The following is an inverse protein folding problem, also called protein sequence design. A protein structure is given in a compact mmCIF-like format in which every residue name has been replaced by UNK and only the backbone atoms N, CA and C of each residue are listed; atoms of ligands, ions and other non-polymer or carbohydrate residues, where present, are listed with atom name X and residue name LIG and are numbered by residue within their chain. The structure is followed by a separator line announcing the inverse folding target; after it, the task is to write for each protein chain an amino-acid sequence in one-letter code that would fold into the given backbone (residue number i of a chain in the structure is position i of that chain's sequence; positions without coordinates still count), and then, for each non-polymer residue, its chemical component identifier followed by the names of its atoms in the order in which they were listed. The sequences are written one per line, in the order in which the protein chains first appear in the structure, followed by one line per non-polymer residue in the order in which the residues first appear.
data_IF_005164704586
#
_entry.id   IF_005164704586
#
_cell.length_a   1.000
_cell.length_b   1.000
_cell.length_c   1.000
_cell.angle_alpha   90.00
_cell.angle_beta   90.00
_cell.angle_gamma   90.00
#
_symmetry.space_group_name_H-M   'P 1'
#
loop_
_entity.id
_entity.type
_entity.pdbx_description
1 polymer ?
#
# COMPACT_ATOMS: atom_id res chain seq x y z
N UNK A 1 5.28 -15.21 8.35
CA UNK A 1 5.41 -13.71 7.18
C UNK A 1 4.51 -12.91 8.16
N UNK A 2 4.48 -11.26 7.93
CA UNK A 2 3.89 -10.44 8.43
C UNK A 2 2.92 -9.59 7.17
N UNK A 3 2.10 -9.70 7.47
CA UNK A 3 1.21 -9.14 5.96
C UNK A 3 0.17 -7.90 6.72
N UNK A 4 1.22 -6.86 5.79
CA UNK A 4 0.94 -5.31 5.90
C UNK A 4 -0.07 -4.90 5.00
N UNK A 5 -1.39 -4.83 5.39
CA UNK A 5 -2.79 -4.44 4.08
C UNK A 5 -3.23 -2.87 4.63
N UNK A 6 -3.16 -1.96 3.79
CA UNK A 6 -3.65 -0.63 3.73
C UNK A 6 -4.83 -0.77 2.99
N UNK A 7 -5.75 0.92 2.89
CA UNK A 7 -6.74 1.31 1.63
C UNK A 7 -6.34 2.37 0.94
N UNK A 8 -6.68 2.68 -0.17
CA UNK A 8 -6.59 4.13 -0.63
C UNK A 8 -7.99 4.06 -1.12
N UNK A 9 -8.80 5.35 -1.20
CA UNK A 9 -9.50 6.10 -2.48
C UNK A 9 -11.01 5.83 -1.78
N UNK A 10 -11.52 4.93 -0.83
CA UNK A 10 -12.28 4.76 -0.31
C UNK A 10 -13.33 5.91 0.20
N UNK A 11 -12.79 6.68 -0.01
CA UNK A 11 -13.14 7.88 0.38
C UNK A 11 -14.21 8.83 -0.75
N UNK A 12 -14.05 8.02 -1.89
CA UNK A 12 -14.06 8.22 -3.17
C UNK A 12 -14.03 10.31 -3.66
N UNK A 13 -12.62 10.22 -3.34
CA UNK A 13 -11.87 11.74 -3.15
C UNK A 13 -11.63 11.63 -5.09
N UNK A 14 -10.52 12.32 -5.51
CA UNK A 14 -10.02 12.50 -6.39
C UNK A 14 -9.40 11.22 -7.15
N UNK A 15 -9.48 10.25 -6.29
CA UNK A 15 -8.43 9.20 -6.70
C UNK A 15 -8.95 8.14 -7.70
N UNK A 16 -8.44 7.67 -8.60
CA UNK A 16 -9.46 7.21 -9.60
C UNK A 16 -10.14 5.95 -9.99
N UNK A 17 -8.89 4.96 -8.50
CA UNK A 17 -9.43 3.51 -8.20
C UNK A 17 -9.26 3.34 -6.71
N UNK A 18 -10.05 2.50 -6.05
CA UNK A 18 -9.98 2.15 -4.97
C UNK A 18 -9.43 0.92 -4.72
N UNK A 19 -8.44 1.30 -3.87
CA UNK A 19 -7.14 -0.06 -3.98
C UNK A 19 -7.15 -0.41 -2.42
N UNK A 20 -7.11 -1.71 -2.42
CA UNK A 20 -6.84 -2.79 -1.27
C UNK A 20 -6.01 -3.00 -1.30
N UNK A 21 -4.58 -2.71 -0.90
CA UNK A 21 -3.05 -3.04 -0.95
C UNK A 21 -2.50 -3.59 0.26
N UNK A 22 -1.65 -4.33 -0.15
CA UNK A 22 -1.05 -5.47 0.80
C UNK A 22 1.01 -5.72 0.72
N UNK A 23 1.35 -5.75 1.63
CA UNK A 23 3.05 -6.29 1.48
C UNK A 23 3.17 -7.42 2.42
N UNK A 24 3.78 -8.67 1.90
CA UNK A 24 4.23 -9.44 2.38
C UNK A 24 5.60 -9.44 2.89
N UNK A 25 6.12 -9.22 4.56
CA UNK A 25 7.23 -9.29 5.25
C UNK A 25 7.77 -10.76 5.77
N UNK A 26 8.27 -10.99 5.34
CA UNK A 26 9.45 -12.47 6.48
C UNK A 26 9.55 -11.75 7.72
N UNK A 27 9.35 -12.24 9.01
CA UNK A 27 9.16 -12.34 10.09
C UNK A 27 10.90 -11.52 10.87
N UNK A 28 11.70 -12.31 9.93
CA UNK A 28 13.02 -12.68 10.19
C UNK A 28 14.12 -11.79 9.50
N UNK A 29 13.24 -10.89 8.46
CA UNK A 29 13.76 -9.56 7.86
C UNK A 29 13.18 -8.31 8.10
N UNK A 30 12.04 -7.78 8.77
CA UNK A 30 11.53 -7.01 9.08
C UNK A 30 12.40 -6.16 10.05
N UNK A 31 13.19 -6.39 10.85
CA UNK A 31 13.67 -5.60 11.59
C UNK A 31 15.01 -4.87 10.46
N UNK A 32 15.50 -6.07 10.05
CA UNK A 32 16.41 -5.43 8.62
C UNK A 32 16.23 -4.16 7.98
N UNK A 33 14.82 -4.51 7.13
CA UNK A 33 13.93 -3.88 6.40
C UNK A 33 14.18 -2.63 6.96
N UNK A 34 13.72 -2.45 8.29
CA UNK A 34 13.53 -1.23 8.90
C UNK A 34 14.45 -0.15 9.13
N UNK A 35 15.40 -0.87 9.72
CA UNK A 35 17.26 -0.67 9.92
C UNK A 35 17.55 0.53 8.73
N UNK A 36 17.41 -0.38 7.48
CA UNK A 36 17.66 -0.29 6.08
C UNK A 36 16.51 1.63 5.78
N UNK A 37 15.12 1.56 6.30
CA UNK A 37 14.46 2.73 5.55
C UNK A 37 15.05 3.78 6.33
N UNK A 38 15.33 3.71 7.54
CA UNK A 38 15.50 4.54 8.91
C UNK A 38 17.23 4.85 8.04
N UNK A 39 18.32 4.02 8.22
CA UNK A 39 19.04 4.74 7.44
C UNK A 39 18.65 5.61 6.37
N UNK A 40 17.68 5.12 5.36
CA UNK A 40 17.47 6.49 3.58
C UNK A 40 17.13 7.43 4.33
N UNK A 41 16.47 7.52 5.19
CA UNK A 41 15.71 8.57 6.28
C UNK A 41 16.92 9.74 6.35
N UNK A 42 17.69 8.93 7.18
CA UNK A 42 19.12 9.94 7.06
C UNK A 42 19.63 10.66 6.24
N UNK A 43 20.26 9.34 5.16
CA UNK A 43 20.69 10.05 3.91
C UNK A 43 19.98 11.00 3.17
N UNK A 44 18.40 11.39 3.45
CA UNK A 44 18.03 12.46 2.55
C UNK A 44 17.76 13.41 3.20
N UNK A 45 17.56 13.12 4.71
CA UNK A 45 17.06 14.40 5.65
C UNK A 45 17.67 14.81 6.89
N UNK A 46 18.89 13.99 6.97
CA UNK A 46 19.81 14.23 8.35
C UNK A 46 19.43 13.80 9.65
N UNK A 47 18.37 13.23 9.48
CA UNK A 47 17.43 13.08 10.58
C UNK A 47 16.79 12.01 10.74
N UNK A 48 15.75 11.58 11.56
CA UNK A 48 14.89 10.44 11.18
C UNK A 48 12.94 11.52 11.03
N UNK A 49 12.26 11.32 9.98
CA UNK A 49 11.26 12.34 10.04
C UNK A 49 10.34 12.56 10.81
N UNK A 50 10.25 11.74 11.53
CA UNK A 50 9.67 11.57 12.83
C UNK A 50 9.59 12.77 14.11
N UNK A 51 11.01 12.90 13.94
CA UNK A 51 11.72 14.01 14.84
C UNK A 51 11.50 15.19 13.79
N UNK A 52 11.22 15.48 12.67
CA UNK A 52 11.24 16.70 12.07
C UNK A 52 9.85 17.06 11.69
N UNK A 53 9.05 16.15 11.52
CA UNK A 53 7.72 16.56 11.11
C UNK A 53 6.87 16.48 12.06
N UNK A 54 5.30 16.89 12.06
CA UNK A 54 4.44 17.22 13.21
C UNK A 54 3.39 16.61 12.92
N UNK A 55 3.92 15.81 11.62
CA UNK A 55 2.14 15.21 10.52
C UNK A 55 2.69 13.98 10.11
N UNK A 56 1.47 12.47 10.48
CA UNK A 56 2.32 11.40 9.89
C UNK A 56 3.04 11.17 8.47
N UNK A 57 3.83 10.62 7.69
CA UNK A 57 3.85 10.13 6.63
C UNK A 57 2.87 8.85 6.11
N UNK A 58 2.52 9.87 5.17
CA UNK A 58 1.62 8.76 3.84
C UNK A 58 1.91 9.40 2.63
N UNK A 59 2.20 8.10 2.33
CA UNK A 59 2.20 7.97 0.70
C UNK A 59 1.42 8.89 -0.49
N UNK A 60 0.04 9.97 0.16
CA UNK A 60 -0.96 10.49 -0.52
C UNK A 60 -0.06 12.24 0.01
N UNK A 61 1.04 12.38 0.92
CA UNK A 61 1.37 13.19 1.24
C UNK A 61 2.85 13.31 0.52
N UNK A 62 3.70 12.29 0.57
CA UNK A 62 4.94 12.16 -0.16
C UNK A 62 4.69 12.27 -1.88
N UNK A 63 3.76 12.39 -2.37
CA UNK A 63 3.64 11.52 -3.85
C UNK A 63 2.38 12.69 -4.29
N UNK A 64 2.06 13.82 -4.14
CA UNK A 64 1.65 14.94 -4.18
C UNK A 64 1.82 15.11 -5.72
N UNK A 65 0.82 16.07 -6.26
CA UNK A 65 1.59 16.69 -7.60
C UNK A 65 2.17 18.02 -7.74
N UNK A 66 1.87 18.54 -6.51
CA UNK A 66 3.00 19.52 -5.98
C UNK A 66 4.63 19.14 -5.45
N UNK A 67 4.61 18.10 -5.12
CA UNK A 67 6.13 17.54 -5.07
C UNK A 67 6.67 17.63 -6.64
N UNK A 68 6.17 16.58 -7.55
CA UNK A 68 6.88 16.69 -8.87
C UNK A 68 7.08 18.01 -9.52
N UNK A 69 6.01 18.72 -9.30
CA UNK A 69 6.55 20.25 -9.96
C UNK A 69 7.66 21.28 -8.94
N UNK A 70 7.12 20.56 -7.87
CA UNK A 70 8.90 21.67 -6.97
C UNK A 70 9.99 20.80 -7.65
N UNK A 71 10.16 19.45 -7.24
CA UNK A 71 10.96 18.72 -7.65
C UNK A 71 11.90 19.24 -9.34
N UNK A 72 11.05 19.42 -10.11
CA UNK A 72 11.23 19.45 -11.78
C UNK A 72 11.19 20.93 -11.80
N UNK A 73 11.48 22.27 -10.90
CA UNK A 73 12.26 23.07 -10.97
C UNK A 73 13.92 23.09 -11.88
N UNK A 74 13.92 24.12 -12.28
CA UNK A 74 15.21 24.44 -12.99
C UNK A 74 16.02 25.33 -11.64
N UNK A 75 16.70 24.37 -10.87
CA UNK A 75 17.25 25.03 -9.99
C UNK A 75 18.54 24.17 -9.69
N UNK A 76 19.88 24.43 -9.89
CA UNK A 76 21.43 23.73 -9.93
C UNK A 76 21.18 23.62 -8.06
N UNK A 77 21.56 22.61 -7.87
CA UNK A 77 21.97 22.34 -6.35
C UNK A 77 22.46 20.80 -6.98
N UNK A 78 23.51 21.06 -6.20
CA UNK A 78 25.27 19.47 -5.87
C UNK A 78 24.04 18.48 -5.46
N UNK A 79 24.29 17.55 -5.29
CA UNK A 79 23.64 16.12 -4.87
C UNK A 79 23.88 15.62 -3.58
N UNK A 80 24.98 16.61 -3.03
CA UNK A 80 25.92 16.44 -1.73
C UNK A 80 24.89 17.53 -0.97
N UNK A 81 24.44 18.69 -1.60
CA UNK A 81 24.04 19.83 -0.78
C UNK A 81 23.03 18.84 -0.17
N UNK A 82 21.47 18.22 -1.20
CA UNK A 82 20.43 17.63 -0.63
C UNK A 82 19.97 17.81 0.55
N UNK A 83 21.12 16.78 1.04
CA UNK A 83 20.34 16.30 2.75
C UNK A 83 19.72 17.35 3.34
N UNK A 84 21.30 18.63 3.48
CA UNK A 84 21.55 20.01 4.14
C UNK A 84 19.99 20.82 3.97
N UNK A 85 19.81 20.90 2.23
CA UNK A 85 18.77 21.59 2.40
C UNK A 85 17.64 20.99 2.63
N UNK A 86 17.60 19.77 2.70
CA UNK A 86 16.07 19.12 2.72
C UNK A 86 15.96 19.65 4.19
N UNK A 87 16.94 18.61 5.25
CA UNK A 87 17.05 19.39 6.88
C UNK A 87 16.38 20.78 6.90
N UNK A 88 17.09 21.60 6.48
CA UNK A 88 16.86 23.41 7.05
C UNK A 88 15.65 23.52 6.72
N UNK A 89 14.60 23.18 5.39
CA UNK A 89 13.22 22.94 5.03
C UNK A 89 12.31 22.61 6.05
N UNK A 90 12.49 21.41 6.25
CA UNK A 90 11.74 20.82 7.66
C UNK A 90 11.83 21.71 9.24
N UNK A 91 13.29 21.74 9.23
CA UNK A 91 13.36 22.29 10.58
C UNK A 91 12.50 24.03 10.33
N UNK A 92 12.62 24.57 9.43
CA UNK A 92 11.67 25.62 9.62
C UNK A 92 10.14 25.23 9.34
N UNK A 93 10.16 24.50 8.56
CA UNK A 93 8.49 23.93 8.80
C UNK A 93 8.35 23.68 9.95
N UNK A 94 8.69 22.77 10.72
CA UNK A 94 8.58 22.80 12.01
C UNK A 94 8.49 23.60 13.04
N UNK A 95 9.24 24.57 12.87
CA UNK A 95 9.54 25.38 14.08
C UNK A 95 8.43 26.48 13.40
N UNK A 96 7.71 27.02 12.48
CA UNK A 96 6.60 27.77 11.65
C UNK A 96 5.33 27.23 12.19
N UNK A 97 5.07 25.68 12.79
CA UNK A 97 4.34 24.94 12.75
C UNK A 97 4.20 25.10 14.49
N UNK A 98 4.83 25.40 15.20
CA UNK A 98 5.10 25.41 16.74
C UNK A 98 4.98 26.87 17.17
N UNK A 99 5.91 27.72 16.20
CA UNK A 99 5.53 28.96 17.18
C UNK A 99 4.55 29.67 16.17
N UNK A 100 3.87 29.51 15.41
CA UNK A 100 2.98 30.23 14.25
C UNK A 100 3.69 31.56 13.63
N UNK A 101 4.84 30.99 13.69
CA UNK A 101 5.37 32.17 13.45
C UNK A 101 6.28 32.10 11.74
N UNK A 102 5.93 32.65 10.77
CA UNK A 102 6.42 32.57 9.32
C UNK A 102 8.11 32.35 9.61
N UNK A 103 8.63 31.25 9.34
CA UNK A 103 10.31 31.11 8.75
C UNK A 103 10.11 30.51 7.35
N UNK A 104 10.17 31.25 6.40
CA UNK A 104 10.26 30.55 5.32
C UNK A 104 11.50 30.13 4.75
N UNK A 105 10.79 29.21 3.87
CA UNK A 105 11.88 28.24 3.39
C UNK A 105 12.33 29.09 2.01
N UNK A 106 13.65 28.78 1.99
CA UNK A 106 14.48 29.57 0.51
C UNK A 106 13.56 28.77 -1.15
N UNK A 107 13.62 29.04 -1.98
CA UNK A 107 13.31 28.35 -2.90
C UNK A 107 14.01 27.09 -3.12
N UNK A 108 15.36 27.03 -3.17
CA UNK A 108 16.44 26.09 -3.18
C UNK A 108 16.00 25.19 -2.23
N UNK A 109 15.81 25.18 -1.06
CA UNK A 109 15.03 25.01 -0.14
C UNK A 109 14.20 23.97 -0.26
N UNK A 110 12.96 24.35 -0.78
CA UNK A 110 12.08 23.97 -1.32
C UNK A 110 12.00 22.97 -2.17
N UNK A 111 12.97 23.43 -3.17
CA UNK A 111 13.43 22.09 -4.04
C UNK A 111 13.89 20.86 -3.96
N UNK A 112 15.06 21.55 -2.72
CA UNK A 112 15.87 20.31 -2.67
C UNK A 112 14.70 19.60 -1.61
N UNK A 113 13.94 19.88 -1.09
CA UNK A 113 12.96 19.04 0.13
C UNK A 113 12.31 18.09 -0.90
N UNK A 114 11.71 18.74 -2.22
CA UNK A 114 10.50 17.77 -2.91
C UNK A 114 11.68 16.95 -3.69
N UNK A 115 13.40 16.84 -3.66
CA UNK A 115 14.09 15.96 -4.86
C UNK A 115 14.07 15.38 -3.29
N UNK A 116 14.26 15.46 -2.48
CA UNK A 116 14.73 14.37 -1.19
C UNK A 116 13.37 13.64 -1.04
N UNK A 117 12.42 14.28 -1.01
CA UNK A 117 11.23 13.19 -0.84
C UNK A 117 11.09 12.04 -1.88
N UNK A 118 11.30 12.85 -3.30
CA UNK A 118 11.22 11.50 -4.06
C UNK A 118 12.42 10.55 -4.32
N UNK A 119 13.66 10.94 -3.96
CA UNK A 119 14.63 9.96 -3.65
C UNK A 119 14.56 9.08 -2.68
N UNK A 120 14.01 9.50 -1.63
CA UNK A 120 13.80 8.61 -0.41
C UNK A 120 12.73 8.05 -0.72
N UNK A 121 10.86 7.82 -1.21
CA UNK A 121 10.34 7.10 -1.82
C UNK A 121 10.86 6.04 -2.72
N UNK A 122 11.96 6.42 -3.53
CA UNK A 122 12.74 5.54 -4.33
C UNK A 122 13.36 4.69 -4.13
N UNK A 123 14.31 4.94 -2.85
CA UNK A 123 15.27 4.35 -2.22
C UNK A 123 14.18 3.37 -0.88
N UNK A 124 13.21 3.63 -1.01
CA UNK A 124 12.44 2.98 -0.30
C UNK A 124 11.94 1.92 -0.83
N UNK A 125 11.20 1.76 -2.27
CA UNK A 125 10.90 1.16 -2.49
C UNK A 125 12.35 -0.01 -3.25
N UNK A 126 13.53 0.39 -3.61
CA UNK A 126 14.78 -0.46 -3.76
C UNK A 126 14.86 -1.27 -2.53
N UNK A 127 15.32 -0.65 -1.23
CA UNK A 127 15.06 -1.44 -0.43
C UNK A 127 14.13 -2.59 0.24
N UNK A 128 12.94 -2.18 -0.01
CA UNK A 128 12.10 -2.85 0.00
C UNK A 128 12.40 -4.04 -1.19
N UNK A 129 12.32 -4.16 -2.62
CA UNK A 129 12.77 -5.37 -3.00
C UNK A 129 13.77 -5.79 -2.96
N UNK A 130 14.99 -5.12 -2.46
CA UNK A 130 16.44 -5.68 -1.70
C UNK A 130 15.68 -7.09 -0.44
N UNK A 131 14.68 -6.16 0.26
CA UNK A 131 14.94 -7.20 1.19
C UNK A 131 13.08 -8.14 1.06
N UNK A 132 13.26 -8.57 -0.16
CA UNK A 132 11.87 -9.74 -0.81
C UNK A 132 10.90 -9.31 -0.34
N UNK A 133 10.44 -8.14 -0.17
CA UNK A 133 8.91 -8.05 0.26
C UNK A 133 8.24 -7.99 -1.25
N UNK A 134 6.82 -8.68 -0.98
CA UNK A 134 6.26 -8.90 -1.97
C UNK A 134 4.76 -8.28 -1.63
N UNK A 135 4.05 -7.42 -3.00
CA UNK A 135 3.35 -6.53 -3.01
C UNK A 135 1.98 -7.46 -3.69
N UNK A 136 0.70 -7.13 -2.79
CA UNK A 136 -0.14 -7.66 -3.18
C UNK A 136 -1.56 -6.29 -3.51
N UNK A 137 -2.19 -6.41 -4.36
CA UNK A 137 -3.41 -5.28 -4.61
C UNK A 137 -4.62 -5.90 -5.18
N UNK A 138 -5.73 -5.42 -4.36
CA UNK A 138 -6.89 -5.18 -4.87
C UNK A 138 -7.39 -4.14 -5.63
N UNK A 139 -7.35 -3.83 -7.37
CA UNK A 139 -8.22 -2.85 -7.26
C UNK A 139 -9.36 -2.52 -8.31
N UNK A 140 -10.10 -1.41 -7.61
CA UNK A 140 -11.08 -1.64 -7.96
C UNK A 140 -11.89 -0.39 -8.55
N UNK A 141 -12.82 -0.56 -9.88
CA UNK A 141 -13.35 0.77 -10.40
C UNK A 141 -13.99 1.41 -9.35
N UNK A 142 -14.17 2.82 -9.43
CA UNK A 142 -15.31 3.47 -8.74
C UNK A 142 -16.38 2.94 -8.85
N UNK A 143 -16.77 2.58 -10.14
CA UNK A 143 -18.06 2.58 -11.29
C UNK A 143 -18.88 0.62 -10.63
N UNK A 144 -17.45 -0.12 -9.82
CA UNK A 144 -17.99 -1.56 -9.55
C UNK A 144 -19.26 -1.76 -9.06
N UNK A 145 -20.31 -2.00 -9.51
CA UNK A 145 -21.20 -2.89 -8.74
C UNK A 145 -20.61 -3.28 -7.13
N UNK A 146 -21.43 -3.16 -6.68
CA UNK A 146 -21.23 -3.44 -4.93
C UNK A 146 -22.60 -4.18 -4.37
N UNK A 147 -22.82 -4.97 -3.99
CA UNK A 147 -23.67 -5.52 -2.79
C UNK A 147 -23.15 -5.99 -1.46
N UNK A 148 -23.96 -5.97 -0.68
CA UNK A 148 -24.40 -6.46 0.66
C UNK A 148 -23.08 -6.40 1.49
N UNK A 149 -23.24 -4.90 2.25
CA UNK A 149 -22.17 -4.30 2.92
C UNK A 149 -22.12 -5.33 4.18
N UNK A 150 -22.81 -6.25 4.89
CA UNK A 150 -22.57 -7.07 5.69
C UNK A 150 -21.70 -8.59 5.71
N UNK A 151 -21.92 -8.62 3.81
CA UNK A 151 -20.32 -9.64 3.55
C UNK A 151 -19.12 -9.07 3.51
N UNK A 152 -18.53 -9.10 3.93
CA UNK A 152 -16.40 -9.27 3.32
C UNK A 152 -16.76 -9.53 1.79
N UNK A 153 -16.00 -7.80 1.56
CA UNK A 153 -16.01 -7.42 0.27
C UNK A 153 -15.49 -8.36 -0.81
N UNK A 154 -15.28 -8.33 -1.87
CA UNK A 154 -14.32 -9.06 -2.58
C UNK A 154 -13.17 -9.08 -3.00
N UNK A 155 -13.02 -7.83 -2.98
CA UNK A 155 -11.42 -7.34 -3.02
C UNK A 155 -10.71 -7.74 -1.60
N UNK A 156 -11.49 -7.87 -0.68
CA UNK A 156 -10.59 -8.71 0.54
C UNK A 156 -10.45 -10.30 0.78
N UNK A 157 -11.51 -10.74 -0.18
CA UNK A 157 -11.48 -12.18 -0.53
C UNK A 157 -10.25 -12.38 -1.76
N UNK A 158 -10.22 -11.59 -2.67
CA UNK A 158 -9.14 -11.46 -3.73
C UNK A 158 -7.59 -11.58 -2.71
N UNK A 159 -7.62 -10.97 -2.37
CA UNK A 159 -6.47 -10.30 -1.48
C UNK A 159 -5.78 -11.73 -0.79
N UNK A 160 -6.81 -12.09 -0.02
CA UNK A 160 -6.41 -13.40 0.74
C UNK A 160 -6.86 -14.91 0.47
N UNK A 161 -7.46 -14.85 -1.14
CA UNK A 161 -6.81 -15.78 -1.71
C UNK A 161 -4.82 -15.76 -2.39
N UNK A 162 -4.85 -14.33 -2.70
CA UNK A 162 -2.91 -14.11 -2.77
C UNK A 162 -2.44 -14.50 -1.91
N UNK A 163 -2.38 -14.16 -0.71
CA UNK A 163 -1.76 -14.52 0.72
C UNK A 163 -2.04 -15.70 0.82
N UNK A 164 -2.77 -16.55 0.45
CA UNK A 164 -3.25 -18.32 0.60
C UNK A 164 -1.93 -19.07 -0.27
N UNK A 165 -2.15 -18.68 -1.64
CA UNK A 165 -0.82 -19.24 -2.43
C UNK A 165 0.13 -18.71 -2.14
N UNK A 166 0.71 -17.68 -1.66
CA UNK A 166 1.86 -16.84 -1.86
C UNK A 166 2.02 -17.71 -0.38
N UNK A 167 1.92 -18.04 0.87
CA UNK A 167 1.99 -18.89 1.86
C UNK A 167 2.13 -20.74 1.51
N UNK A 168 1.49 -21.04 0.84
CA UNK A 168 1.03 -22.09 0.19
C UNK A 168 2.42 -22.83 -0.59
N UNK A 169 3.12 -21.86 -0.72
CA UNK A 169 4.13 -22.16 -1.87
C UNK A 169 5.67 -22.07 -0.43
N UNK A 170 5.37 -21.93 0.69
CA UNK A 170 6.10 -21.90 1.77
C UNK A 170 5.80 -22.72 2.41
N UNK A 171 7.37 -23.38 3.36
CA UNK A 171 7.47 -24.33 4.36
C UNK A 171 5.78 -24.60 5.36
N UNK A 172 5.68 -25.78 5.46
CA UNK A 172 3.94 -26.14 5.65
C UNK A 172 4.21 -25.67 7.42
N UNK A 173 5.18 -25.11 8.11
CA UNK A 173 4.31 -24.39 8.99
C UNK A 173 4.43 -22.76 9.27
N UNK A 174 4.89 -22.40 8.01
CA UNK A 174 4.91 -20.50 7.83
C UNK A 174 3.34 -20.25 8.01
N UNK A 175 2.93 -19.26 8.89
CA UNK A 175 1.24 -18.60 8.79
C UNK A 175 1.94 -17.16 8.24
N UNK A 176 0.68 -16.88 7.88
CA UNK A 176 0.38 -15.19 7.48
C UNK A 176 -0.01 -14.37 8.80
N UNK A 177 0.04 -13.45 9.51
CA UNK A 177 -0.45 -12.17 10.28
C UNK A 177 -0.77 -11.26 9.37
N UNK A 178 -2.41 -10.83 9.48
CA UNK A 178 -2.60 -10.02 8.94
C UNK A 178 -2.54 -8.69 9.64
N UNK A 179 -2.19 -7.55 9.81
CA UNK A 179 -1.94 -6.06 10.15
C UNK A 179 -2.28 -4.83 9.35
N UNK A 180 -3.50 -4.91 9.94
CA UNK A 180 -4.43 -3.57 9.09
C UNK A 180 -3.76 -2.39 9.84
N UNK A 181 -3.69 -0.61 9.10
CA UNK A 181 -3.41 0.74 9.72
C UNK A 181 -4.80 0.81 10.50
N UNK A 182 -4.79 1.86 11.04
CA UNK A 182 -5.90 2.09 12.18
C UNK A 182 -6.78 2.41 12.03
N UNK A 183 -8.36 2.12 12.01
CA UNK A 183 -9.28 1.86 11.47
C UNK A 183 -10.49 2.64 12.64
N UNK A 184 -11.60 3.25 12.35
CA UNK A 184 -12.01 3.79 13.56
C UNK A 184 -13.14 2.44 13.98
N UNK A 185 -12.80 2.32 15.56
CA UNK A 185 -13.18 1.22 16.07
C UNK A 185 -14.77 0.77 15.39
N UNK A 186 -15.85 1.55 15.20
CA UNK A 186 -16.81 0.86 14.50
C UNK A 186 -16.20 -0.06 13.36
N UNK A 187 -15.75 0.66 12.26
CA UNK A 187 -15.23 -0.17 10.90
C UNK A 187 -14.43 -1.32 11.42
N UNK A 188 -13.43 -0.83 12.10
CA UNK A 188 -12.72 -2.40 12.79
C UNK A 188 -13.58 -3.35 13.34
N UNK A 189 -14.47 -3.21 14.10
CA UNK A 189 -15.78 -3.85 14.37
C UNK A 189 -15.94 -4.70 13.43
N UNK A 190 -16.46 -3.74 12.80
CA UNK A 190 -17.82 -4.65 11.17
C UNK A 190 -16.58 -5.47 10.40
N UNK A 191 -14.89 -5.12 10.28
CA UNK A 191 -14.16 -5.74 9.56
C UNK A 191 -13.99 -7.24 10.39
N UNK A 192 -13.47 -6.99 11.67
CA UNK A 192 -13.46 -8.91 11.62
C UNK A 192 -14.73 -9.30 11.89
N UNK A 193 -15.67 -9.26 12.09
CA UNK A 193 -16.95 -9.31 11.68
C UNK A 193 -17.77 -10.16 10.51
N UNK A 194 -17.35 -9.48 9.58
CA UNK A 194 -16.86 -10.02 8.53
C UNK A 194 -15.79 -10.59 8.09
N UNK A 195 -14.59 -10.35 8.51
CA UNK A 195 -13.48 -12.03 8.55
C UNK A 195 -13.95 -13.13 9.06
N UNK A 196 -14.64 -12.63 10.09
CA UNK A 196 -15.15 -14.26 11.01
C UNK A 196 -15.97 -14.80 10.31
N UNK A 197 -17.23 -14.51 9.78
CA UNK A 197 -18.24 -15.10 8.87
C UNK A 197 -17.55 -15.31 7.86
N UNK A 198 -16.49 -15.04 7.02
CA UNK A 198 -16.24 -15.34 6.06
C UNK A 198 -15.16 -17.01 6.15
N UNK A 199 -14.11 -16.51 7.15
CA UNK A 199 -13.58 -17.41 7.22
C UNK A 199 -13.85 -18.76 8.17
N UNK A 200 -14.80 -18.51 8.89
CA UNK A 200 -15.66 -19.95 9.82
C UNK A 200 -16.46 -20.16 9.01
N UNK A 201 -17.61 -19.22 8.31
CA UNK A 201 -18.77 -19.33 7.00
C UNK A 201 -18.35 -20.60 6.15
N UNK A 202 -17.30 -19.83 5.36
CA UNK A 202 -17.27 -20.48 4.30
C UNK A 202 -16.29 -21.64 4.06
N UNK A 203 -16.40 -22.80 3.63
CA UNK A 203 -15.38 -23.96 2.89
C UNK A 203 -14.03 -23.41 2.38
N UNK A 204 -14.16 -22.23 1.39
CA UNK A 204 -12.71 -21.51 1.11
C UNK A 204 -11.93 -20.78 2.43
N UNK A 205 -13.05 -19.98 2.92
CA UNK A 205 -12.40 -19.39 4.21
C UNK A 205 -11.95 -20.42 5.46
N UNK A 206 -12.36 -21.72 5.49
CA UNK A 206 -11.65 -22.21 6.22
C UNK A 206 -10.61 -23.16 5.80
N UNK A 207 -10.27 -23.35 4.75
CA UNK A 207 -9.34 -23.68 3.38
C UNK A 207 -7.99 -23.13 3.97
N UNK A 208 -8.35 -21.51 4.02
CA UNK A 208 -7.57 -20.38 3.89
C UNK A 208 -6.67 -20.26 5.42
N UNK A 209 -7.55 -20.32 5.99
CA UNK A 209 -7.21 -20.16 7.17
C UNK A 209 -6.31 -21.31 8.39
N UNK A 210 -5.79 -22.32 7.00
CA UNK A 210 -4.82 -23.03 7.41
C UNK A 210 -3.66 -22.66 7.22
N UNK A 211 -3.51 -21.32 6.70
CA UNK A 211 -2.38 -20.76 6.53
C UNK A 211 -2.31 -19.18 6.57
N UNK A 212 -3.54 -18.32 6.68
CA UNK A 212 -3.81 -17.25 7.28
C UNK A 212 -4.42 -17.24 8.63
N UNK A 213 -3.85 -16.22 9.52
CA UNK A 213 -4.58 -16.02 10.83
C UNK A 213 -5.45 -14.85 10.44
N UNK A 214 -6.91 -15.25 10.96
CA UNK A 214 -7.89 -14.67 10.29
C UNK A 214 -8.36 -13.80 11.78
N UNK A 215 -7.37 -13.29 12.29
CA UNK A 215 -7.12 -12.51 13.93
C UNK A 215 -6.41 -11.09 13.44
N UNK A 216 -6.90 -10.19 13.22
CA UNK A 216 -5.48 -8.90 12.91
C UNK A 216 -5.53 -8.34 13.85
N UNK A 217 -4.47 -7.91 13.59
CA UNK A 217 -4.03 -6.65 14.49
C UNK A 217 -4.11 -5.15 13.91
N UNK A 218 -4.22 -4.11 14.59
CA UNK A 218 -4.51 -2.74 13.80
C UNK A 218 -3.64 -1.83 14.69
N UNK A 219 -2.49 -1.08 13.65
CA UNK A 219 -1.22 -0.78 14.73
C UNK A 219 -1.68 0.88 13.88
N UNK A 220 -1.38 1.87 14.60
CA UNK A 220 -0.55 3.25 13.88
C UNK A 220 -0.39 3.32 12.85
N UNK A 221 -0.29 3.64 11.54
CA UNK A 221 0.61 3.99 10.73
C UNK A 221 1.43 4.88 10.99
N UNK A 222 1.38 5.84 11.81
CA UNK A 222 2.98 6.90 12.02
C UNK A 222 4.36 5.73 12.97
N UNK A 223 3.92 4.70 13.32
CA UNK A 223 4.54 4.11 13.95
C UNK A 223 5.45 2.63 13.22
N UNK A 224 4.60 2.41 11.98
CA UNK A 224 4.73 1.16 11.21
C UNK A 224 5.17 1.41 10.01
N UNK A 225 6.71 0.73 9.75
CA UNK A 225 7.33 0.37 8.46
C UNK A 225 6.58 -0.12 7.50
N UNK A 226 5.89 -1.34 7.85
CA UNK A 226 5.38 -1.79 7.23
C UNK A 226 3.77 -1.39 6.65
N UNK A 227 2.91 -0.91 6.97
CA UNK A 227 1.60 0.25 6.85
C UNK A 227 2.45 1.24 5.95
N UNK A 228 3.25 1.81 6.15
CA UNK A 228 4.08 2.89 4.99
C UNK A 228 4.31 2.14 3.97
N UNK A 229 4.57 1.06 3.92
CA UNK A 229 5.02 0.38 2.68
C UNK A 229 3.52 -0.01 1.76
N UNK A 230 2.78 -0.35 2.74
CA UNK A 230 1.79 -0.81 2.02
C UNK A 230 0.92 0.60 1.50
N UNK A 231 1.01 1.56 2.50
CA UNK A 231 0.34 3.28 1.66
C UNK A 231 0.82 3.41 0.94
N UNK A 232 1.79 3.25 0.67
CA UNK A 232 2.61 3.72 -0.69
C UNK A 232 2.30 3.02 -1.82
N UNK A 233 2.09 1.75 -1.69
CA UNK A 233 1.35 0.33 -2.63
C UNK A 233 0.01 1.21 -3.39
N UNK A 234 -0.96 1.28 -2.20
CA UNK A 234 -1.63 1.61 -2.13
C UNK A 234 -2.17 2.73 -3.65
N UNK A 235 -1.42 4.09 -2.98
CA UNK A 235 -1.83 5.29 -2.93
C UNK A 235 -1.02 5.62 -4.44
N UNK A 236 0.06 4.70 -5.04
CA UNK A 236 0.51 4.98 -6.08
C UNK A 236 -0.03 3.97 -7.22
N UNK A 237 -0.42 2.36 -6.66
CA UNK A 237 -0.94 2.06 -7.80
C UNK A 237 -2.43 2.58 -8.17
N UNK A 238 -3.25 2.90 -7.09
CA UNK A 238 -4.57 3.73 -6.98
C UNK A 238 -4.17 4.49 -8.47
N UNK A 239 -3.16 5.52 -8.49
CA UNK A 239 -2.99 6.09 -9.75
C UNK A 239 -2.49 6.35 -10.81
N UNK A 240 -1.51 5.14 -10.67
CA UNK A 240 -0.58 4.60 -11.88
C UNK A 240 -0.76 3.46 -12.33
N UNK A 241 -1.06 2.59 -11.76
CA UNK A 241 -1.44 1.04 -12.18
C UNK A 241 -2.67 0.76 -13.44
N UNK A 242 -2.37 0.98 -14.70
CA UNK A 242 -3.11 0.68 -15.42
C UNK A 242 -2.23 -0.77 -16.32
N UNK A 243 -4.19 -1.63 -16.33
CA UNK A 243 -3.51 -2.48 -17.41
C UNK A 243 -4.84 -3.12 -17.91
N UNK A 244 -4.69 -3.58 -19.48
CA UNK A 244 -5.76 -4.28 -19.94
C UNK A 244 -6.81 -3.34 -19.87
N UNK A 245 -7.95 -3.89 -19.99
CA UNK A 245 -9.03 -2.56 -20.08
C UNK A 245 -9.25 -1.34 -19.51
N UNK A 246 -8.17 -1.40 -18.42
CA UNK A 246 -8.17 -0.24 -17.02
C UNK A 246 -8.47 1.26 -18.38
N UNK A 247 -9.21 2.22 -18.09
CA UNK A 247 -9.78 3.85 -18.81
C UNK A 247 -9.82 5.05 -17.79
N UNK A 248 -9.34 4.36 -16.71
CA UNK A 248 -9.30 5.72 -15.25
C UNK A 248 -8.17 6.45 -15.54
N UNK A 249 -8.20 7.61 -15.36
CA UNK A 249 -7.39 8.55 -15.64
C UNK A 249 -5.90 8.29 -14.60
N UNK A 250 -4.91 8.53 -15.61
CA UNK A 250 -3.56 8.18 -14.51
C UNK A 250 -2.56 9.48 -14.48
N UNK A 251 -1.64 9.25 -13.14
CA UNK A 251 -0.56 9.57 -13.25
C UNK A 251 1.06 9.57 -13.71
N UNK A 252 0.72 10.00 -15.02
CA UNK A 252 2.25 9.74 -15.36
C UNK A 252 3.59 9.45 -14.41
N UNK A 253 3.44 11.01 -13.57
CA UNK A 253 4.61 11.02 -12.65
C UNK A 253 4.91 9.94 -11.82
N UNK A 254 4.34 8.94 -11.28
CA UNK A 254 3.56 7.94 -10.72
C UNK A 254 4.02 6.69 -11.13
N UNK A 255 4.24 6.64 -12.67
CA UNK A 255 4.48 5.45 -13.49
C UNK A 255 5.87 4.09 -12.90
N UNK A 256 7.15 5.29 -13.24
CA UNK A 256 8.47 4.74 -12.73
C UNK A 256 8.12 3.72 -10.54
N UNK A 257 7.56 4.51 -10.09
CA UNK A 257 7.24 3.87 -8.81
C UNK A 257 6.56 2.57 -8.96
N UNK A 258 5.16 2.54 -9.68
CA UNK A 258 4.15 2.01 -10.00
C UNK A 258 4.88 0.46 -10.76
N UNK A 259 6.19 0.69 -11.64
CA UNK A 259 6.56 0.26 -12.17
C UNK A 259 7.52 -1.09 -11.23
N UNK A 260 8.01 -0.57 -10.44
CA UNK A 260 8.97 -1.24 -9.26
C UNK A 260 7.83 -2.19 -8.31
N UNK A 261 6.92 -1.19 -7.90
CA UNK A 261 5.27 -2.23 -7.52
C UNK A 261 5.44 -3.62 -8.23
N UNK A 262 4.58 -3.12 -9.21
CA UNK A 262 4.45 -4.12 -9.89
C UNK A 262 5.33 -5.42 -10.11
N UNK A 263 6.80 -5.01 -10.12
CA UNK A 263 7.97 -6.28 -10.78
C UNK A 263 7.93 -7.00 -9.12
N UNK A 264 7.63 -6.28 -7.52
CA UNK A 264 7.58 -7.00 -6.64
C UNK A 264 6.45 -7.68 -6.26
N UNK A 265 5.56 -7.96 -7.21
CA UNK A 265 4.26 -8.64 -7.04
C UNK A 265 4.10 -10.28 -6.97
N UNK A 266 3.54 -10.79 -6.19
CA UNK A 266 3.17 -12.28 -5.87
C UNK A 266 2.96 -12.66 -7.47
N UNK A 267 3.96 -13.93 -8.20
CA UNK A 267 3.45 -14.67 -9.22
C UNK A 267 3.25 -16.00 -8.73
N UNK A 268 2.20 -16.64 -9.31
CA UNK A 268 1.83 -18.45 -8.56
C UNK A 268 1.09 -18.44 -9.36
N UNK A 269 0.31 -19.59 -9.17
CA UNK A 269 -0.49 -20.70 -9.53
C UNK A 269 -1.72 -21.50 -8.87
N UNK A 270 -2.84 -21.57 -9.04
CA UNK A 270 -3.89 -22.12 -8.40
C UNK A 270 -4.67 -23.51 -9.00
N UNK A 271 -4.93 -24.56 -8.78
CA UNK A 271 -5.96 -25.33 -9.17
C UNK A 271 -7.02 -24.86 -10.34
N UNK A 272 -7.00 -25.11 -11.61
CA UNK A 272 -8.32 -24.80 -12.37
C UNK A 272 -9.31 -25.51 -12.14
N UNK A 273 -10.77 -25.67 -12.71
CA UNK A 273 -11.68 -26.01 -12.88
C UNK A 273 -11.69 -27.95 -13.08
N UNK A 274 -10.55 -27.93 -13.84
CA UNK A 274 -10.11 -29.03 -14.48
C UNK A 274 -9.33 -29.99 -14.08
N UNK A 275 -8.86 -31.19 -13.87
CA UNK A 275 -8.27 -32.19 -13.15
C UNK A 275 -6.84 -31.83 -14.06
N UNK A 276 -6.08 -31.27 -12.99
CA UNK A 276 -4.46 -31.02 -13.81
C UNK A 276 -4.25 -29.19 -14.70
N UNK A 277 -5.76 -28.85 -14.29
CA UNK A 277 -5.82 -27.62 -15.10
C UNK A 277 -4.85 -26.45 -13.87
N UNK A 278 -4.32 -25.58 -14.28
CA UNK A 278 -3.32 -24.52 -13.75
C UNK A 278 -3.88 -22.97 -13.75
N UNK A 279 -4.66 -22.14 -12.96
CA UNK A 279 -4.53 -21.03 -13.34
C UNK A 279 -3.50 -19.64 -12.71
N UNK A 280 -2.91 -19.13 -13.51
CA UNK A 280 -1.83 -18.24 -13.27
C UNK A 280 -2.41 -17.18 -12.38
N UNK A 281 -1.77 -16.97 -11.14
CA UNK A 281 -2.37 -15.53 -10.37
C UNK A 281 -1.26 -14.88 -9.99
N UNK A 282 -1.89 -13.47 -9.87
CA UNK A 282 -1.18 -12.06 -9.89
C UNK A 282 -1.21 -11.87 -8.85
N UNK A 283 -0.52 -10.77 -7.97
CA UNK A 283 -0.55 -10.34 -6.81
C UNK A 283 -1.28 -9.23 -6.66
N UNK A 284 -1.03 -8.30 -8.52
CA UNK A 284 -2.01 -7.37 -8.43
C UNK A 284 -2.96 -7.54 -8.83
N UNK A 285 -4.38 -7.20 -8.89
CA UNK A 285 -5.66 -7.54 -10.13
C UNK A 285 -6.70 -6.83 -9.51
N UNK A 286 -7.33 -6.44 -11.62
CA UNK A 286 -8.60 -5.35 -11.38
C UNK A 286 -9.46 -6.32 -10.72
N UNK A 287 -10.54 -5.37 -10.48
CA UNK A 287 -11.73 -5.53 -10.17
C UNK A 287 -12.74 -4.63 -10.73
N UNK A 288 -13.66 -5.25 -11.76
CA UNK A 288 -14.87 -4.36 -12.12
C UNK A 288 -15.97 -4.10 -11.70
N UNK A 289 -16.34 -5.29 -10.50
CA UNK A 289 -17.56 -5.78 -10.10
C UNK A 289 -17.73 -6.32 -9.05
N UNK A 290 -17.85 -6.04 -7.73
CA UNK A 290 -17.29 -6.61 -6.34
C UNK A 290 -18.49 -7.45 -6.26
N UNK A 291 -19.59 -7.64 -6.79
CA UNK A 291 -20.39 -8.87 -6.63
C UNK A 291 -19.91 -10.42 -6.30
N UNK A 292 -20.62 -10.88 -5.80
CA UNK A 292 -20.21 -13.29 -5.71
C UNK A 292 -21.10 -13.06 -6.97
N UNK A 293 -20.67 -14.67 -7.29
CA UNK A 293 -21.28 -14.92 -8.80
C UNK A 293 -22.80 -15.10 -8.19
N UNK A 294 -23.15 -15.62 -7.23
CA UNK A 294 -24.63 -15.84 -6.84
C UNK A 294 -25.02 -14.62 -6.91
N UNK A 295 -24.50 -13.29 -7.07
CA UNK A 295 -25.63 -11.88 -7.33
C UNK A 295 -25.13 -11.03 -8.06
N UNK A 296 -24.85 -12.08 -9.13
CA UNK A 296 -24.53 -11.25 -10.94
C UNK A 296 -26.08 -12.19 -11.37
N UNK A 297 -26.75 -13.03 -11.14
CA UNK A 297 -27.50 -13.63 -11.82
C UNK A 297 -28.89 -13.07 -11.04
N UNK A 298 -29.78 -12.87 -12.20
CA UNK A 298 -30.85 -12.63 -11.75
C UNK A 298 -31.69 -13.88 -11.05
N UNK A 299 -32.47 -13.56 -9.99
CA UNK A 299 -33.50 -14.19 -9.59
C UNK A 299 -34.10 -14.83 -10.68
N UNK A 300 -33.65 -16.19 -10.71
CA UNK A 300 -35.04 -17.03 -11.67
C UNK A 300 -36.38 -16.92 -11.33
N UNK A 301 -37.32 -16.33 -12.30
CA UNK A 301 -38.58 -15.54 -12.47
C UNK A 301 -39.50 -16.92 -11.76
N UNK A 302 -39.61 -16.94 -10.79
CA UNK A 302 -40.79 -17.61 -10.02
C UNK A 302 -41.70 -17.12 -10.75
#
# INVERSE_FOLDING_TARGET
MLLFVDEAGQDHGAMPCEVLAGVAIAEENLWNLVKAIRSAERDHFLDYLRDLRTTELKGRRLLKRKCFKLAGRDIDIEPTELPTLAYQCLLKGRDACRTGTPNKATPREIVAYHRSVLGFVEKVLDIAAEHGVVVFASVVDIAAARVNPELLSKDFVYLFERYFYYLKAMPDHKRGLVVFDELEKTRAQRLIQQMASYFLGTETGRFRSSKIIPEPFFVHSDLTTGILLADLAAYTIGWAWRRGPMSQPCRDELKPFARKLHLMQFEGEKPGDAPGEKWRLYGITYIDDLRGRRDRDPPESL
#
